data_IF_698392309125
#
_entry.id   IF_698392309125
#
_cell.length_a   1.000
_cell.length_b   1.000
_cell.length_c   1.000
_cell.angle_alpha   90.00
_cell.angle_beta   90.00
_cell.angle_gamma   90.00
#
_symmetry.space_group_name_H-M   'P 1'
#
loop_
_entity.id
_entity.type
_entity.pdbx_description
1 polymer ?
#
# COMPACT_ATOMS: atom_id res chain seq x y z
N UNK A 1 10.71 13.22 -19.10
CA UNK A 1 10.71 12.42 -18.02
C UNK A 1 9.58 11.52 -18.20
N UNK A 2 9.70 10.11 -17.94
CA UNK A 2 8.75 9.14 -18.00
C UNK A 2 8.19 9.11 -16.68
N UNK A 3 6.92 9.05 -16.16
CA UNK A 3 6.12 9.04 -15.48
C UNK A 3 5.12 7.97 -15.34
N UNK A 4 5.12 7.09 -14.20
CA UNK A 4 4.28 6.33 -14.49
C UNK A 4 3.28 6.57 -12.77
N UNK A 5 1.76 6.54 -13.03
CA UNK A 5 1.13 6.90 -11.63
C UNK A 5 0.25 5.94 -11.45
N UNK A 6 -0.43 5.57 -10.40
CA UNK A 6 -1.83 4.85 -9.62
C UNK A 6 -2.06 5.70 -8.38
N UNK A 7 -3.07 5.75 -8.10
CA UNK A 7 -4.18 6.12 -6.71
C UNK A 7 -5.16 5.14 -6.70
N UNK A 8 -5.00 4.90 -5.51
CA UNK A 8 -6.25 3.76 -4.71
C UNK A 8 -6.66 4.68 -3.45
N UNK A 9 -8.11 4.36 -3.60
CA UNK A 9 -9.03 4.99 -2.40
C UNK A 9 -10.17 3.90 -2.12
N UNK A 10 -9.87 3.52 -1.49
CA UNK A 10 -11.16 2.17 -0.45
C UNK A 10 -11.05 2.51 0.91
N UNK A 11 -12.32 1.72 1.21
CA UNK A 11 -13.05 1.99 2.61
C UNK A 11 -13.29 0.29 3.21
N UNK A 12 -13.21 0.48 4.25
CA UNK A 12 -13.87 -1.04 5.21
C UNK A 12 -13.93 -1.22 6.51
N UNK A 13 -15.46 -1.06 6.53
CA UNK A 13 -16.03 -1.21 8.04
C UNK A 13 -15.66 -2.48 8.73
N UNK A 14 -14.97 -2.74 9.92
CA UNK A 14 -14.96 -3.86 10.93
C UNK A 14 -15.31 -3.38 12.15
N UNK A 15 -16.03 -4.59 13.00
CA UNK A 15 -16.19 -5.02 14.24
C UNK A 15 -14.97 -5.35 15.24
N UNK A 16 -14.59 -4.24 15.40
CA UNK A 16 -13.20 -4.00 16.31
C UNK A 16 -12.76 -2.36 16.80
N UNK A 17 -12.32 -2.40 17.50
CA UNK A 17 -11.48 -1.43 18.44
C UNK A 17 -10.68 -0.61 17.32
N UNK A 18 -10.60 1.04 17.58
CA UNK A 18 -9.73 1.73 16.84
C UNK A 18 -8.26 1.53 17.53
N UNK A 19 -7.85 1.34 18.44
CA UNK A 19 -6.52 0.88 19.06
C UNK A 19 -6.29 -0.33 18.11
N UNK A 20 -6.96 -1.55 17.85
CA UNK A 20 -6.69 -3.11 17.27
C UNK A 20 -6.59 -2.09 15.59
N UNK A 21 -7.76 -1.34 15.27
CA UNK A 21 -7.18 -1.40 14.04
C UNK A 21 -6.29 -0.69 13.40
N UNK A 22 -5.72 0.45 14.23
CA UNK A 22 -4.57 1.28 14.23
C UNK A 22 -3.34 0.50 14.08
N UNK A 23 -2.81 -0.32 15.12
CA UNK A 23 -2.25 -1.07 15.09
C UNK A 23 -1.60 -1.97 14.10
N UNK A 24 -3.20 -2.80 13.65
CA UNK A 24 -2.85 -3.11 12.22
C UNK A 24 -2.68 -3.22 11.25
N UNK A 25 -2.84 -2.15 10.32
CA UNK A 25 -3.39 -0.86 9.28
C UNK A 25 -1.75 -0.53 9.84
N UNK A 26 -0.98 -0.42 10.93
CA UNK A 26 0.52 0.63 11.34
C UNK A 26 1.53 -0.34 10.87
N UNK A 27 1.26 -1.70 11.05
CA UNK A 27 2.20 -2.96 11.14
C UNK A 27 2.20 -2.91 9.44
N UNK A 28 3.71 -3.03 9.29
CA UNK A 28 4.25 -3.48 7.56
C UNK A 28 4.24 -4.76 7.76
N UNK A 29 4.43 -5.54 8.86
CA UNK A 29 4.47 -7.09 8.55
C UNK A 29 3.06 -7.54 7.93
N UNK A 30 1.76 -6.70 8.67
CA UNK A 30 0.66 -6.96 7.70
C UNK A 30 0.37 -6.93 5.85
N UNK A 31 1.53 -5.86 5.78
CA UNK A 31 1.37 -5.61 4.48
C UNK A 31 1.94 -6.80 3.96
N UNK A 32 2.97 -6.83 4.37
CA UNK A 32 4.50 -8.25 3.15
C UNK A 32 2.87 -9.47 3.82
N UNK A 33 2.85 -9.41 4.66
CA UNK A 33 1.97 -10.95 4.81
C UNK A 33 0.80 -10.95 3.73
N UNK A 34 -0.30 -10.10 3.75
CA UNK A 34 -1.74 -10.00 3.29
C UNK A 34 -1.83 -9.09 2.07
N UNK A 35 -0.54 -8.08 1.40
CA UNK A 35 -1.09 -7.54 -0.20
C UNK A 35 0.04 -8.43 -0.83
N UNK A 36 -0.81 -8.72 -2.33
CA UNK A 36 0.06 -9.35 -2.97
C UNK A 36 1.23 -8.70 -3.77
N UNK A 37 1.84 -9.29 -4.59
CA UNK A 37 2.55 -8.36 -4.57
C UNK A 37 3.87 -7.71 -3.83
N UNK A 38 3.75 -7.38 -2.49
CA UNK A 38 4.85 -6.61 -1.83
C UNK A 38 5.75 -8.26 -1.28
N UNK A 39 7.31 -8.24 -1.58
CA UNK A 39 8.26 -9.10 -1.78
C UNK A 39 8.46 -9.14 0.05
N UNK A 40 8.76 -7.99 0.20
CA UNK A 40 8.93 -7.47 1.75
C UNK A 40 8.96 -6.69 2.42
N UNK A 41 9.35 -5.73 3.61
CA UNK A 41 9.56 -4.75 4.01
C UNK A 41 10.85 -4.42 4.72
N UNK A 42 11.66 -3.75 5.24
CA UNK A 42 13.12 -3.86 5.56
C UNK A 42 12.94 -2.19 6.24
N UNK A 43 13.52 -2.37 7.75
CA UNK A 43 13.26 -1.34 8.68
C UNK A 43 14.68 -1.01 8.03
N UNK A 44 15.00 -0.23 7.77
CA UNK A 44 16.47 0.71 7.81
C UNK A 44 16.56 2.11 8.75
N UNK A 45 17.80 2.43 8.82
CA UNK A 45 18.48 3.52 9.57
C UNK A 45 17.28 4.69 9.88
N UNK A 46 17.22 5.59 10.82
CA UNK A 46 16.46 7.00 10.88
C UNK A 46 15.07 6.79 10.42
N UNK A 47 14.45 5.44 10.64
CA UNK A 47 12.83 5.24 10.61
C UNK A 47 12.31 5.15 9.55
N UNK A 48 13.25 4.81 8.21
CA UNK A 48 13.06 4.61 6.90
C UNK A 48 12.63 2.87 6.70
N UNK A 49 11.28 2.50 6.64
CA UNK A 49 11.06 1.03 5.63
C UNK A 49 11.35 1.65 3.91
N UNK A 50 12.31 0.20 3.62
CA UNK A 50 12.36 -0.06 2.39
C UNK A 50 11.26 -0.86 1.73
N UNK A 51 9.92 -0.05 0.86
CA UNK A 51 9.53 -1.74 0.42
C UNK A 51 9.96 -1.90 -0.74
N UNK A 52 9.67 -3.53 -1.19
CA UNK A 52 10.31 -4.30 -2.43
C UNK A 52 8.83 -4.48 -2.71
N UNK A 53 8.47 -4.32 -3.68
CA UNK A 53 7.10 -4.71 -4.48
C UNK A 53 7.66 -5.28 -6.02
N UNK A 54 7.22 -6.61 -6.06
CA UNK A 54 6.99 -6.68 -7.87
C UNK A 54 5.64 -6.81 -8.13
N UNK A 55 5.16 -6.43 -9.62
CA UNK A 55 4.23 -6.53 -10.21
C UNK A 55 4.06 -6.83 -11.06
N UNK A 56 3.36 -8.25 -11.84
CA UNK A 56 3.54 -8.24 -13.81
C UNK A 56 2.40 -7.06 -13.97
N UNK A 57 2.86 -6.43 -14.86
CA UNK A 57 2.21 -5.38 -15.80
C UNK A 57 1.57 -5.93 -16.80
N UNK A 58 1.05 -6.19 -17.55
CA UNK A 58 0.10 -6.83 -18.67
C UNK A 58 0.95 -5.97 -19.67
N UNK A 59 1.69 -6.14 -20.52
CA UNK A 59 2.51 -5.92 -22.16
C UNK A 59 3.77 -5.55 -21.60
N UNK A 60 3.91 -5.28 -20.22
CA UNK A 60 5.58 -4.29 -19.86
C UNK A 60 5.97 -5.76 -19.03
N UNK A 61 5.35 -6.81 -18.65
CA UNK A 61 6.26 -7.84 -17.60
C UNK A 61 5.98 -7.47 -16.19
N UNK A 62 7.23 -8.19 -15.32
CA UNK A 62 7.12 -8.13 -14.20
C UNK A 62 7.96 -6.14 -14.54
N UNK A 63 7.44 -5.65 -13.93
CA UNK A 63 8.14 -4.96 -12.75
C UNK A 63 8.30 -4.88 -11.27
N UNK A 64 9.85 -4.46 -11.17
CA UNK A 64 10.38 -4.27 -9.58
C UNK A 64 10.36 -3.05 -9.14
N UNK A 65 9.89 -2.54 -8.08
CA UNK A 65 10.43 -0.99 -7.44
C UNK A 65 11.00 -1.55 -5.85
N UNK A 66 11.24 -0.23 -5.90
CA UNK A 66 12.12 -0.42 -4.53
C UNK A 66 11.09 1.43 -4.08
N UNK A 67 10.51 1.55 -2.71
CA UNK A 67 10.35 2.58 -2.24
C UNK A 67 10.50 2.75 -0.97
N UNK A 68 11.80 4.02 -0.60
CA UNK A 68 11.67 3.75 0.55
C UNK A 68 10.87 5.30 1.34
N UNK A 69 9.86 4.46 2.44
CA UNK A 69 9.04 5.38 3.28
C UNK A 69 9.34 5.63 4.37
N UNK A 70 8.30 6.85 4.60
CA UNK A 70 9.33 7.26 6.58
C UNK A 70 7.38 7.43 6.75
N UNK A 71 7.33 6.91 8.90
CA UNK A 71 6.26 7.91 8.87
C UNK A 71 5.75 9.43 9.36
N UNK A 72 4.94 9.94 8.48
CA UNK A 72 4.85 11.53 8.23
C UNK A 72 3.76 11.50 9.27
N UNK A 73 2.59 10.58 9.85
CA UNK A 73 1.80 11.13 10.80
C UNK A 73 1.51 9.38 11.61
N UNK A 74 1.39 10.19 12.89
CA UNK A 74 0.50 8.79 14.00
C UNK A 74 0.09 9.23 14.63
N UNK A 75 -1.06 9.83 14.49
CA UNK A 75 -2.25 10.33 15.42
C UNK A 75 -3.04 8.95 15.31
N UNK A 76 -3.81 9.10 16.32
CA UNK A 76 -5.12 8.03 17.12
C UNK A 76 -6.07 8.04 15.69
N UNK A 77 -6.30 9.05 15.00
CA UNK A 77 -7.22 8.97 13.64
C UNK A 77 -6.90 8.97 12.02
N UNK A 78 -5.51 8.94 12.37
CA UNK A 78 -4.95 9.09 11.37
C UNK A 78 -3.15 8.29 10.73
N UNK A 79 -2.98 7.52 10.60
CA UNK A 79 -1.72 6.86 10.20
C UNK A 79 -1.59 7.56 8.77
N UNK A 80 0.06 7.91 8.66
CA UNK A 80 0.58 8.26 7.35
C UNK A 80 1.90 8.05 6.84
N UNK A 81 2.38 7.21 5.93
CA UNK A 81 3.40 6.84 5.45
C UNK A 81 3.78 7.66 3.89
N UNK A 82 5.28 8.41 3.99
CA UNK A 82 5.39 9.34 3.02
C UNK A 82 6.38 9.12 2.20
N UNK A 83 7.06 8.84 0.78
CA UNK A 83 8.43 9.12 0.51
C UNK A 83 9.44 9.40 1.76
N UNK A 84 10.29 8.85 1.65
CA UNK A 84 11.91 9.46 2.65
C UNK A 84 12.38 10.70 1.75
N UNK A 85 12.70 11.49 2.35
CA UNK A 85 13.12 13.21 2.08
C UNK A 85 14.46 12.61 0.25
N UNK A 86 15.48 11.33 0.78
CA UNK A 86 16.68 11.07 -0.03
C UNK A 86 15.35 10.35 -1.54
N UNK A 87 14.29 10.09 -1.47
CA UNK A 87 13.56 9.37 -2.72
C UNK A 87 13.53 10.35 -3.48
N UNK A 88 13.91 10.06 -4.90
CA UNK A 88 13.79 10.70 -5.78
C UNK A 88 13.11 10.02 -7.27
N UNK A 89 13.06 9.01 -7.42
CA UNK A 89 12.57 7.49 -8.63
C UNK A 89 11.14 7.21 -8.16
N UNK A 90 10.78 6.47 -7.05
CA UNK A 90 10.32 5.35 -6.41
C UNK A 90 9.70 6.35 -5.14
N UNK A 91 8.19 6.85 -5.57
CA UNK A 91 7.17 7.38 -4.52
C UNK A 91 6.44 6.26 -4.34
N UNK A 92 6.17 6.39 -2.87
CA UNK A 92 4.93 5.47 -2.41
C UNK A 92 4.44 6.37 -1.19
N UNK A 93 3.23 6.55 -1.22
CA UNK A 93 2.40 7.46 -0.12
C UNK A 93 1.15 6.44 0.62
N UNK A 94 1.43 6.47 1.89
CA UNK A 94 0.10 5.43 1.89
C UNK A 94 -0.94 6.09 3.03
N UNK A 95 -1.32 6.33 3.30
CA UNK A 95 -2.72 6.54 4.80
C UNK A 95 -3.91 5.81 4.94
N UNK A 96 -4.17 6.11 6.30
CA UNK A 96 -5.05 5.43 6.64
C UNK A 96 -6.14 6.18 7.82
N UNK A 97 -7.21 6.46 7.12
CA UNK A 97 -8.05 7.17 8.16
C UNK A 97 -9.04 5.77 9.59
N UNK A 98 -9.42 6.63 10.71
CA UNK A 98 -9.85 5.90 11.42
C UNK A 98 -11.10 6.57 11.70
N UNK A 99 -12.34 6.21 11.47
CA UNK A 99 -13.48 6.52 11.87
C UNK A 99 -14.55 5.42 13.00
N UNK A 100 -14.41 6.17 14.22
CA UNK A 100 -15.03 4.97 14.86
C UNK A 100 -16.46 5.32 15.23
N UNK A 101 -17.43 4.10 14.42
CA UNK A 101 -19.08 3.81 14.39
C UNK A 101 -19.86 3.56 15.25
N UNK A 102 -19.70 3.66 16.42
CA UNK A 102 -21.18 2.43 17.92
C UNK A 102 -19.90 1.79 18.11
N UNK A 103 -19.77 0.00 17.50
CA UNK A 103 -18.79 -0.95 18.04
C UNK A 103 -18.03 -1.20 16.52
N UNK A 104 -18.44 -0.28 15.33
CA UNK A 104 -17.49 -0.40 14.31
C UNK A 104 -16.41 0.46 14.13
N UNK A 105 -15.26 0.46 13.36
CA UNK A 105 -14.38 1.35 13.17
C UNK A 105 -14.56 0.98 11.48
N UNK A 106 -14.70 2.64 11.07
CA UNK A 106 -14.26 2.70 9.37
C UNK A 106 -13.32 3.03 9.22
N UNK A 107 -11.85 2.33 8.64
CA UNK A 107 -11.03 2.58 7.67
C UNK A 107 -10.98 2.83 6.49
N UNK A 108 -10.88 3.99 6.12
CA UNK A 108 -10.72 4.56 4.87
C UNK A 108 -9.16 4.81 4.55
N UNK A 109 -8.47 3.72 3.40
CA UNK A 109 -7.13 3.86 2.55
C UNK A 109 -7.03 4.69 1.80
N UNK A 110 -5.82 5.16 1.59
CA UNK A 110 -5.43 6.15 0.37
C UNK A 110 -4.04 5.28 -0.18
N UNK A 111 -3.73 5.03 -1.18
CA UNK A 111 -2.53 5.34 -1.81
C UNK A 111 -2.13 5.21 -2.96
N UNK A 112 -1.24 6.40 -3.08
CA UNK A 112 -0.40 6.80 -4.10
C UNK A 112 0.67 5.96 -4.30
N UNK A 113 1.18 6.25 -6.09
CA UNK A 113 2.49 5.44 -6.48
C UNK A 113 2.87 6.22 -7.85
N UNK A 114 3.59 6.22 -7.61
CA UNK A 114 5.08 7.40 -8.65
C UNK A 114 6.08 6.91 -9.09
N UNK A 115 6.25 5.99 -10.59
CA UNK A 115 7.34 5.36 -11.10
C UNK A 115 7.90 6.66 -11.85
N UNK A 116 8.90 7.17 -11.43
CA UNK A 116 9.72 8.22 -12.47
C UNK A 116 11.20 7.81 -13.47
N UNK A 117 11.61 7.68 -14.33
CA UNK A 117 12.20 7.34 -15.07
C UNK A 117 12.69 8.51 -16.17
N UNK A 118 13.84 8.62 -16.36
CA UNK A 118 14.97 9.03 -17.38
C UNK A 118 14.24 9.09 -18.54
N UNK A 119 14.12 7.57 -19.28
CA UNK A 119 13.54 6.96 -20.31
C UNK A 119 12.72 5.97 -20.33
N UNK A 120 11.86 5.87 -20.83
CA UNK A 120 10.55 5.07 -21.38
C UNK A 120 11.48 3.25 -20.46
N UNK A 121 12.43 3.30 -21.56
CA UNK A 121 13.39 2.01 -21.68
C UNK A 121 14.04 1.68 -19.57
N UNK A 122 13.96 2.57 -19.02
CA UNK A 122 14.38 2.53 -17.77
C UNK A 122 13.63 1.76 -16.78
N UNK A 123 12.33 1.66 -17.47
CA UNK A 123 11.28 0.72 -16.81
C UNK A 123 11.27 -0.62 -17.76
N UNK A 124 11.04 -0.53 -18.84
CA UNK A 124 11.67 -1.29 -19.58
C UNK A 124 11.69 -1.54 -21.05
N UNK A 125 11.94 -2.77 -21.99
CA UNK A 125 12.54 -2.07 -23.29
C UNK A 125 11.78 -1.83 -24.15
N UNK A 126 10.84 -2.12 -24.04
CA UNK A 126 9.02 -1.88 -24.92
C UNK A 126 8.53 -0.82 -24.54
N UNK A 127 9.05 -0.15 -23.22
CA UNK A 127 7.99 1.09 -22.88
C UNK A 127 7.65 2.42 -23.45
N UNK A 128 8.30 2.22 -24.18
CA UNK A 128 8.53 3.79 -25.12
C UNK A 128 7.44 3.13 -26.08
N UNK A 129 7.13 2.25 -26.95
CA UNK A 129 6.05 1.98 -27.33
C UNK A 129 4.64 2.06 -26.86
N UNK A 130 4.96 1.59 -25.58
CA UNK A 130 2.82 1.32 -25.02
C UNK A 130 2.69 2.75 -24.71
N UNK A 131 3.63 3.20 -23.86
CA UNK A 131 3.35 5.05 -23.60
C UNK A 131 2.92 4.72 -22.39
N UNK A 132 3.57 5.86 -21.37
CA UNK A 132 2.64 6.46 -19.82
C UNK A 132 1.60 6.64 -19.70
N UNK A 133 0.54 6.50 -20.65
CA UNK A 133 -0.97 6.57 -20.12
C UNK A 133 -1.40 5.26 -20.17
N UNK A 134 -1.03 4.35 -20.82
CA UNK A 134 -1.53 2.86 -21.14
C UNK A 134 -1.20 2.06 -20.15
N UNK A 135 0.50 2.39 -19.48
CA UNK A 135 1.35 1.95 -18.90
C UNK A 135 0.58 2.06 -17.39
N UNK A 136 0.83 3.44 -17.08
CA UNK A 136 -0.31 4.10 -15.96
C UNK A 136 -1.87 3.37 -15.72
N UNK A 137 -2.33 3.16 -16.38
CA UNK A 137 -3.47 2.96 -16.55
C UNK A 137 -3.87 1.29 -16.18
N UNK A 138 -2.63 0.56 -16.53
CA UNK A 138 -2.73 -0.67 -16.54
C UNK A 138 -1.97 -1.04 -14.93
N UNK A 139 -1.36 0.17 -14.55
CA UNK A 139 -0.38 0.10 -12.75
C UNK A 139 -1.44 0.77 -12.16
N UNK A 140 -2.52 1.33 -12.29
CA UNK A 140 -3.63 1.61 -11.58
C UNK A 140 -4.39 0.27 -11.41
N UNK A 141 -5.03 -0.57 -12.25
CA UNK A 141 -5.92 -1.20 -12.32
C UNK A 141 -5.07 -2.35 -11.19
N UNK A 142 -4.09 -2.74 -11.39
CA UNK A 142 -2.80 -3.72 -10.26
C UNK A 142 -2.68 -3.28 -9.23
N UNK A 143 -2.72 -1.96 -8.58
CA UNK A 143 -2.56 -1.27 -7.50
C UNK A 143 -3.96 -1.18 -6.95
N UNK A 144 -5.07 -0.92 -7.61
CA UNK A 144 -6.38 -1.37 -7.26
C UNK A 144 -6.48 -2.84 -6.76
N UNK A 145 -6.08 -3.84 -7.41
CA UNK A 145 -6.68 -5.17 -7.09
C UNK A 145 -5.69 -5.57 -5.89
N UNK A 146 -4.03 -5.77 -5.53
CA UNK A 146 -3.27 -5.36 -4.44
C UNK A 146 -4.47 -5.20 -3.30
N UNK A 147 -4.75 -3.72 -3.51
CA UNK A 147 -5.38 -2.90 -2.25
C UNK A 147 -6.56 -3.67 -1.51
N UNK A 148 -7.59 -3.99 -2.99
CA UNK A 148 -8.89 -4.33 -2.73
C UNK A 148 -8.31 -5.83 -1.84
N UNK A 149 -7.85 -6.98 -2.45
CA UNK A 149 -7.57 -7.78 -1.98
C UNK A 149 -6.84 -7.74 -0.71
N UNK A 150 -6.07 -6.92 -0.09
CA UNK A 150 -5.64 -6.77 1.03
C UNK A 150 -6.48 -6.44 2.05
N UNK A 151 -8.01 -5.70 2.05
CA UNK A 151 -8.66 -5.16 2.39
C UNK A 151 -9.52 -6.28 2.63
N UNK A 152 -10.04 -7.05 1.58
CA UNK A 152 -10.31 -8.22 2.07
C UNK A 152 -9.91 -9.11 2.79
N UNK A 153 -8.68 -9.52 2.70
CA UNK A 153 -7.67 -10.41 3.60
C UNK A 153 -7.62 -9.85 5.28
N UNK A 154 -7.41 -8.62 5.12
CA UNK A 154 -7.84 -7.69 6.75
C UNK A 154 -8.82 -7.90 6.99
N UNK A 155 -9.80 -7.90 6.52
CA UNK A 155 -11.10 -8.07 7.24
C UNK A 155 -11.18 -9.33 7.62
N UNK A 156 -10.94 -10.28 6.88
CA UNK A 156 -11.05 -11.94 7.50
C UNK A 156 -10.60 -12.13 8.45
N UNK A 157 -8.89 -11.02 8.82
CA UNK A 157 -7.95 -11.96 9.80
C UNK A 157 -8.58 -10.84 11.29
N UNK A 158 -8.93 -9.97 10.95
CA UNK A 158 -9.60 -8.55 11.79
C UNK A 158 -11.02 -9.17 12.70
N UNK A 159 -11.95 -10.07 12.15
CA UNK A 159 -12.91 -10.45 12.13
C UNK A 159 -12.98 -11.77 12.87
N UNK A 160 -12.14 -12.22 12.32
CA UNK A 160 -11.92 -13.96 12.26
C UNK A 160 -10.83 -13.80 14.00
N UNK A 161 -10.01 -13.02 13.97
CA UNK A 161 -9.88 -12.93 15.63
C UNK A 161 -10.03 -12.54 16.53
N UNK A 162 -11.35 -11.41 16.32
CA UNK A 162 -12.13 -10.75 17.46
C UNK A 162 -13.18 -12.26 17.59
N UNK A 163 -13.64 -12.82 16.96
CA UNK A 163 -14.60 -13.81 17.57
C UNK A 163 -13.68 -15.15 18.49
N UNK A 164 -12.54 -15.04 18.27
CA UNK A 164 -11.53 -16.10 19.12
C UNK A 164 -11.75 -15.55 20.55
N UNK A 165 -11.30 -13.90 20.85
CA UNK A 165 -11.61 -13.49 22.00
C UNK A 165 -12.60 -13.43 22.42
N UNK A 166 -13.71 -13.38 21.87
CA UNK A 166 -14.81 -13.42 22.49
C UNK A 166 -15.02 -14.75 22.99
N UNK A 167 -15.14 -15.86 22.48
CA UNK A 167 -15.01 -17.25 23.26
C UNK A 167 -14.48 -17.98 24.38
N UNK A 168 -12.98 -16.92 24.33
CA UNK A 168 -12.06 -16.73 25.75
C UNK A 168 -12.75 -16.53 26.97
N UNK A 169 -13.86 -15.56 27.15
CA UNK A 169 -14.45 -15.08 28.18
C UNK A 169 -15.50 -16.03 28.80
#
# INVERSE_FOLDING_TARGET
MFRIKASYTGQLELKTTLERAREFFGDFKNFADLMPGIEGIRKESGGIARWIVRAEVPVIGSVQASFAVRKTEDGPQRLEWSPAGSEMKNYLRYAANFEVRGHNVLIKVSQHVELRRSHARDLHRFAALVGEGAISSEMQKRVGEMIKTFLERARVKLEGESSLEQEAV
#
